data_IF_962587360704
#
_entry.id   IF_962587360704
#
_cell.length_a   1.000
_cell.length_b   1.000
_cell.length_c   1.000
_cell.angle_alpha   90.00
_cell.angle_beta   90.00
_cell.angle_gamma   90.00
#
_symmetry.space_group_name_H-M   'P 1'
#
loop_
_entity.id
_entity.type
_entity.pdbx_description
1 polymer ?
#
# COMPACT_ATOMS: atom_id res chain seq x y z
N UNK A 1 74.23 18.86 -5.38
CA UNK A 1 73.22 17.52 -4.62
C UNK A 1 72.01 18.00 -5.33
N UNK A 2 71.24 17.65 -5.93
CA UNK A 2 69.72 17.88 -5.87
C UNK A 2 68.96 17.17 -6.20
N UNK A 3 67.76 17.13 -4.84
CA UNK A 3 66.49 16.64 -4.38
C UNK A 3 65.22 16.72 -5.20
N UNK A 4 65.22 16.01 -6.17
CA UNK A 4 63.07 16.27 -6.54
C UNK A 4 63.04 15.89 -5.64
N UNK A 5 61.51 16.34 -5.62
CA UNK A 5 60.63 15.36 -5.63
C UNK A 5 59.01 16.50 -5.75
N UNK A 6 58.63 16.29 -7.18
CA UNK A 6 57.74 17.02 -7.31
C UNK A 6 56.21 16.20 -7.41
N UNK A 7 55.67 16.94 -6.50
CA UNK A 7 54.17 16.29 -5.81
C UNK A 7 53.20 16.97 -6.34
N UNK A 8 52.85 16.49 -7.29
CA UNK A 8 51.33 16.95 -8.31
C UNK A 8 51.09 15.20 -8.57
N UNK A 9 49.51 15.29 -7.98
CA UNK A 9 49.14 13.81 -8.32
C UNK A 9 47.82 13.70 -7.11
N UNK A 10 46.70 14.14 -7.94
CA UNK A 10 45.64 14.18 -8.15
C UNK A 10 44.16 14.67 -6.51
N UNK A 11 44.36 15.75 -6.89
CA UNK A 11 43.39 16.30 -5.68
C UNK A 11 42.08 15.75 -6.69
N UNK A 12 41.23 14.63 -6.02
CA UNK A 12 40.50 14.09 -7.06
C UNK A 12 39.71 12.39 -6.32
N UNK A 13 39.91 12.43 -4.44
CA UNK A 13 39.62 11.85 -4.01
C UNK A 13 38.66 12.30 -3.05
N UNK A 14 37.74 13.03 -2.97
CA UNK A 14 36.97 13.65 -1.94
C UNK A 14 35.27 14.19 -2.30
N UNK A 15 34.97 13.47 -3.40
CA UNK A 15 33.77 14.13 -4.45
C UNK A 15 33.04 12.42 -4.92
N UNK A 16 32.82 11.49 -3.91
CA UNK A 16 32.35 10.41 -4.09
C UNK A 16 31.34 9.80 -2.80
N UNK A 17 31.59 10.32 -1.89
CA UNK A 17 30.95 9.71 -0.33
C UNK A 17 29.71 10.93 -0.14
N UNK A 18 29.32 11.77 -1.23
CA UNK A 18 28.41 12.97 -0.36
C UNK A 18 26.73 12.81 -1.37
N UNK A 19 26.91 11.92 -2.40
CA UNK A 19 25.34 11.81 -3.37
C UNK A 19 24.63 10.71 -3.23
N UNK A 20 24.90 10.07 -1.96
CA UNK A 20 23.92 8.28 -2.01
C UNK A 20 22.79 8.41 -1.25
N UNK A 21 22.44 9.35 -0.58
CA UNK A 21 21.87 10.05 1.06
C UNK A 21 20.15 10.69 0.01
N UNK A 22 20.33 11.54 -1.01
CA UNK A 22 18.98 11.84 -1.29
C UNK A 22 18.23 12.03 -2.40
N UNK A 23 18.49 10.46 -2.69
CA UNK A 23 17.54 9.75 -4.04
C UNK A 23 16.62 8.78 -3.45
N UNK A 24 16.82 8.70 -2.53
CA UNK A 24 15.45 7.61 -1.53
C UNK A 24 13.92 8.66 -0.77
N UNK A 25 14.39 9.65 -1.03
CA UNK A 25 13.03 10.46 -0.20
C UNK A 25 12.00 11.38 -1.18
N UNK A 26 11.74 10.61 -2.44
CA UNK A 26 10.98 11.26 -3.34
C UNK A 26 9.45 10.34 -3.67
N UNK A 27 9.56 9.29 -2.91
CA UNK A 27 8.49 9.00 -3.12
C UNK A 27 7.62 8.80 -1.83
N UNK A 28 6.99 10.01 -1.32
CA UNK A 28 6.18 11.00 -0.62
C UNK A 28 5.26 11.66 -1.05
N UNK A 29 4.33 10.79 -2.14
CA UNK A 29 3.75 11.70 -2.89
C UNK A 29 2.23 11.35 -3.48
N UNK A 30 1.87 10.96 -2.53
CA UNK A 30 0.63 10.19 -2.40
C UNK A 30 -0.36 10.04 -1.04
N UNK A 31 -0.06 10.75 -0.56
CA UNK A 31 -0.86 11.16 0.91
C UNK A 31 -2.53 11.54 0.84
N UNK A 32 -3.11 10.03 0.93
CA UNK A 32 -4.69 10.43 1.21
C UNK A 32 -5.08 11.45 2.64
N UNK A 33 -6.05 12.49 2.34
CA UNK A 33 -6.25 13.43 3.18
C UNK A 33 -7.10 13.17 4.50
N UNK A 34 -6.41 12.07 5.45
CA UNK A 34 -7.42 11.69 6.33
C UNK A 34 -6.19 11.00 7.67
N UNK A 35 -5.41 11.55 7.86
CA UNK A 35 -3.98 11.18 8.78
C UNK A 35 -4.26 11.51 9.94
N UNK A 36 -5.20 11.32 10.78
CA UNK A 36 -4.87 11.38 12.27
C UNK A 36 -4.10 10.50 12.95
N UNK A 37 -2.97 10.68 12.75
CA UNK A 37 -2.38 10.60 13.76
C UNK A 37 -2.03 9.44 14.71
N UNK A 38 -1.61 7.96 14.28
CA UNK A 38 -1.58 6.41 15.16
C UNK A 38 0.23 6.16 14.30
N UNK A 39 1.29 5.70 15.33
CA UNK A 39 2.68 5.01 14.48
C UNK A 39 2.31 4.35 13.59
N UNK A 40 2.17 4.05 12.23
CA UNK A 40 2.04 3.26 11.26
C UNK A 40 3.28 2.27 10.85
N UNK A 41 3.13 0.91 11.50
CA UNK A 41 4.42 0.04 11.62
C UNK A 41 3.56 -1.09 10.09
N UNK A 42 5.00 -1.22 9.65
CA UNK A 42 5.05 -2.19 8.70
C UNK A 42 4.31 -3.74 9.10
N UNK A 43 3.09 -4.28 8.64
CA UNK A 43 2.61 -5.44 9.41
C UNK A 43 2.60 -6.65 8.55
N UNK A 44 2.87 -7.69 9.10
CA UNK A 44 2.75 -8.84 8.49
C UNK A 44 1.47 -9.20 7.49
N UNK A 45 1.37 -9.03 5.60
CA UNK A 45 0.05 -8.96 4.96
C UNK A 45 -0.54 -9.89 5.25
N UNK A 46 -0.76 -11.41 5.76
CA UNK A 46 -1.20 -12.33 6.30
C UNK A 46 -2.27 -12.40 7.35
N UNK A 47 -1.36 -11.33 8.57
CA UNK A 47 -2.38 -10.85 9.70
C UNK A 47 -3.11 -9.78 9.69
N UNK A 48 -2.63 -8.81 9.02
CA UNK A 48 -3.74 -7.39 8.37
C UNK A 48 -4.94 -8.40 7.82
N UNK A 49 -4.85 -9.49 6.26
CA UNK A 49 -6.13 -9.88 5.98
C UNK A 49 -6.72 -10.52 6.40
N UNK A 50 -6.17 -11.56 7.76
CA UNK A 50 -7.03 -12.27 8.78
C UNK A 50 -7.97 -11.09 9.66
N UNK A 51 -6.93 -9.84 10.23
CA UNK A 51 -7.62 -9.05 10.45
C UNK A 51 -9.24 -8.59 10.00
N UNK A 52 -8.75 -8.12 8.54
CA UNK A 52 -10.00 -7.48 8.14
C UNK A 52 -10.70 -8.44 7.37
N UNK A 53 -10.93 -10.05 7.81
CA UNK A 53 -11.60 -11.43 7.61
C UNK A 53 -11.50 -11.68 6.14
N UNK A 54 -10.14 -11.52 5.40
CA UNK A 54 -10.65 -11.67 4.27
C UNK A 54 -9.39 -12.58 3.87
N UNK A 55 -9.09 -13.80 3.21
CA UNK A 55 -7.93 -14.44 2.59
C UNK A 55 -7.22 -14.02 1.56
N UNK A 56 -6.26 -14.08 1.54
CA UNK A 56 -5.00 -13.62 0.52
C UNK A 56 -5.52 -14.48 -0.78
N UNK A 57 -5.42 -13.73 -1.64
CA UNK A 57 -5.71 -14.05 -2.98
C UNK A 57 -4.33 -14.91 -3.54
N UNK A 58 -4.93 -16.01 -4.54
CA UNK A 58 -3.91 -16.66 -5.52
C UNK A 58 -2.79 -15.90 -6.16
N UNK A 59 -1.65 -16.04 -5.99
CA UNK A 59 -0.64 -15.63 -6.92
C UNK A 59 -0.86 -13.64 -6.69
N UNK A 60 -1.17 -12.94 -5.45
CA UNK A 60 -0.76 -11.69 -5.43
C UNK A 60 0.70 -11.08 -5.07
N UNK A 61 0.69 -10.17 -5.51
CA UNK A 61 2.31 -9.96 -5.28
C UNK A 61 2.27 -8.16 -5.07
N UNK A 62 3.85 -8.23 -4.85
CA UNK A 62 3.77 -6.53 -4.54
C UNK A 62 3.02 -5.95 -3.16
N UNK A 63 2.79 -6.75 -2.41
CA UNK A 63 2.10 -6.86 -1.05
C UNK A 63 2.24 -6.09 -0.63
N UNK A 64 2.43 -4.44 0.49
CA UNK A 64 2.73 -4.15 1.68
C UNK A 64 1.52 -3.70 2.42
N UNK A 65 1.51 -4.09 3.62
CA UNK A 65 0.68 -4.26 4.47
C UNK A 65 0.96 -3.37 5.99
N UNK A 66 0.36 -2.15 6.48
CA UNK A 66 0.49 -1.45 7.56
C UNK A 66 -0.73 -1.86 8.81
N UNK A 67 -0.04 -1.80 9.73
CA UNK A 67 -1.00 -1.36 10.74
C UNK A 67 -1.25 -0.18 11.88
N UNK A 68 -2.13 1.16 12.06
CA UNK A 68 -2.02 1.54 13.13
C UNK A 68 -2.89 1.23 14.31
N UNK A 69 -2.69 1.55 15.31
CA UNK A 69 -3.33 1.63 16.63
C UNK A 69 -3.57 3.05 17.00
N UNK A 70 -5.06 3.52 17.16
CA UNK A 70 -5.00 4.56 17.82
C UNK A 70 -5.09 4.65 19.06
N UNK A 71 -4.91 6.22 19.73
CA UNK A 71 -4.92 6.24 21.62
C UNK A 71 -6.03 5.65 22.40
N UNK A 72 -7.16 5.55 21.38
CA UNK A 72 -8.22 4.84 22.15
C UNK A 72 -8.46 3.38 21.77
N UNK A 73 -7.73 2.43 21.54
CA UNK A 73 -7.02 0.87 21.14
C UNK A 73 -8.08 0.69 19.81
N UNK A 74 -8.50 1.73 18.92
CA UNK A 74 -9.19 1.29 17.85
C UNK A 74 -8.01 1.07 16.56
N UNK A 75 -8.18 -0.46 16.40
CA UNK A 75 -6.76 -0.84 14.99
C UNK A 75 -7.43 -0.70 13.57
N UNK A 76 -6.76 0.07 12.83
CA UNK A 76 -7.19 0.63 11.62
C UNK A 76 -5.66 -0.85 10.92
N UNK A 77 -6.01 -1.27 9.75
CA UNK A 77 -5.08 -1.66 9.06
C UNK A 77 -5.13 -1.32 7.64
N UNK A 78 -4.15 -0.96 6.73
CA UNK A 78 -4.09 -0.81 5.62
C UNK A 78 -3.44 -2.22 4.49
N UNK A 79 -3.55 -2.46 3.51
CA UNK A 79 -3.40 -2.75 2.67
C UNK A 79 -3.19 -2.54 1.35
N UNK A 80 -2.04 -3.07 0.39
CA UNK A 80 -1.83 -3.01 -1.13
C UNK A 80 -1.41 -4.00 -1.46
N UNK A 81 -1.62 -4.40 -2.66
CA UNK A 81 -0.92 -5.39 -3.73
C UNK A 81 -1.55 -5.31 -5.10
N UNK A 82 -0.98 -5.93 -5.99
CA UNK A 82 -1.38 -6.46 -7.05
C UNK A 82 -1.61 -7.66 -7.51
N UNK A 83 -2.28 -7.69 -8.30
CA UNK A 83 -3.27 -9.34 -8.93
C UNK A 83 -3.33 -9.50 -10.10
N UNK A 84 -3.76 -10.56 -10.80
CA UNK A 84 -4.36 -10.67 -12.34
C UNK A 84 -5.69 -10.24 -12.42
N UNK A 85 -6.25 -9.45 -13.38
CA UNK A 85 -7.57 -9.04 -13.27
C UNK A 85 -8.92 -9.61 -13.26
N UNK A 86 -8.49 -11.30 -14.09
CA UNK A 86 -9.01 -12.49 -13.93
C UNK A 86 -9.34 -12.93 -12.69
N UNK A 87 -8.70 -12.88 -11.28
CA UNK A 87 -8.06 -13.60 -10.68
C UNK A 87 -9.25 -12.69 -9.59
N UNK A 88 -9.35 -11.31 -9.60
CA UNK A 88 -10.25 -10.29 -8.71
C UNK A 88 -11.76 -10.58 -8.64
N UNK A 89 -12.56 -10.96 -9.13
CA UNK A 89 -14.03 -11.68 -9.61
C UNK A 89 -14.04 -13.05 -8.49
N UNK A 90 -13.17 -14.03 -8.37
CA UNK A 90 -12.76 -15.33 -7.86
C UNK A 90 -12.60 -14.62 -6.25
N UNK A 91 -11.72 -13.79 -6.35
CA UNK A 91 -11.09 -13.60 -4.99
C UNK A 91 -12.61 -12.79 -3.83
N UNK A 92 -12.90 -11.84 -4.70
CA UNK A 92 -13.90 -11.07 -4.01
C UNK A 92 -15.54 -12.02 -4.14
N UNK A 93 -15.54 -13.10 -4.35
CA UNK A 93 -16.46 -13.90 -4.48
C UNK A 93 -16.09 -14.95 -2.92
N UNK A 94 -14.94 -14.86 -2.91
CA UNK A 94 -14.77 -15.57 -1.61
C UNK A 94 -15.06 -15.13 0.15
N UNK A 95 -15.23 -13.70 -0.45
CA UNK A 95 -15.67 -12.81 0.74
C UNK A 95 -17.14 -13.55 1.54
N UNK A 96 -17.10 -13.64 2.66
CA UNK A 96 -18.29 -14.02 3.63
C UNK A 96 -19.77 -13.67 3.42
N UNK A 97 -19.36 -12.32 2.78
CA UNK A 97 -20.47 -11.65 1.97
C UNK A 97 -20.34 -10.65 0.55
N UNK A 98 -21.25 -10.06 0.01
CA UNK A 98 -20.81 -9.79 -1.58
C UNK A 98 -20.54 -8.45 -1.13
N UNK A 99 -19.42 -7.62 -1.15
CA UNK A 99 -18.95 -6.23 -0.94
C UNK A 99 -19.96 -5.28 -1.55
N UNK A 100 -20.26 -4.51 -1.22
CA UNK A 100 -21.56 -3.55 -2.40
C UNK A 100 -20.80 -2.29 -2.68
N UNK A 101 -21.32 -2.11 -4.04
CA UNK A 101 -20.17 -1.01 -4.80
C UNK A 101 -20.48 0.20 -3.91
N UNK A 102 -19.71 1.13 -4.21
CA UNK A 102 -20.16 2.42 -3.30
C UNK A 102 -18.90 3.49 -4.46
N UNK A 103 -19.78 4.73 -3.99
CA UNK A 103 -18.22 5.54 -5.20
C UNK A 103 -16.94 5.63 -4.55
N UNK A 104 -16.29 5.73 -5.19
CA UNK A 104 -14.77 6.02 -4.40
C UNK A 104 -14.49 7.69 -4.33
N UNK A 105 -13.67 7.46 -3.13
CA UNK A 105 -13.54 8.66 -2.46
C UNK A 105 -12.35 9.68 -3.20
N UNK A 106 -12.41 10.58 -2.77
CA UNK A 106 -11.39 11.55 -3.39
C UNK A 106 -11.46 11.99 -4.96
N UNK A 107 -10.85 12.84 -5.67
CA UNK A 107 -10.39 12.91 -6.74
C UNK A 107 -10.06 12.23 -7.60
N UNK A 108 -10.79 11.92 -8.91
CA UNK A 108 -10.81 11.11 -9.81
C UNK A 108 -9.85 11.54 -10.68
N UNK A 109 -8.78 10.23 -11.13
CA UNK A 109 -7.57 10.55 -11.88
C UNK A 109 -8.01 10.74 -13.25
N UNK A 110 -7.18 11.60 -13.83
CA UNK A 110 -7.89 12.20 -15.59
C UNK A 110 -8.03 10.42 -16.40
N UNK A 111 -7.33 9.91 -16.15
CA UNK A 111 -7.34 8.76 -16.78
C UNK A 111 -8.25 7.32 -16.08
N UNK A 112 -9.14 8.03 -14.78
CA UNK A 112 -10.10 6.92 -14.28
C UNK A 112 -11.44 6.48 -15.21
N UNK A 113 -11.25 4.95 -15.76
CA UNK A 113 -12.19 4.31 -15.88
C UNK A 113 -13.26 4.06 -15.01
N UNK A 114 -14.28 4.27 -14.85
CA UNK A 114 -15.79 4.21 -13.89
C UNK A 114 -16.25 2.80 -14.11
N UNK A 115 -15.91 2.01 -15.16
CA UNK A 115 -16.41 0.73 -15.86
C UNK A 115 -15.28 -0.27 -15.25
N UNK A 116 -13.99 0.27 -14.81
CA UNK A 116 -12.71 -0.44 -15.11
C UNK A 116 -12.46 -0.16 -13.47
N UNK A 117 -12.44 0.37 -12.85
CA UNK A 117 -12.34 1.05 -11.25
C UNK A 117 -13.45 0.95 -10.50
N UNK A 118 -13.39 0.11 -9.40
CA UNK A 118 -14.52 -0.31 -8.50
C UNK A 118 -13.98 0.26 -7.38
N UNK A 119 -14.46 1.03 -6.36
CA UNK A 119 -14.19 1.05 -4.80
C UNK A 119 -15.60 0.00 -4.54
N UNK A 120 -15.33 -0.81 -3.58
CA UNK A 120 -16.39 -1.49 -2.74
C UNK A 120 -16.58 -1.03 -1.27
N UNK A 121 -17.38 -1.56 -0.42
CA UNK A 121 -17.93 -1.28 0.83
C UNK A 121 -18.10 -3.09 1.38
N UNK A 122 -18.12 -3.26 2.29
CA UNK A 122 -18.34 -4.52 3.44
C UNK A 122 -18.33 -4.20 4.88
N UNK A 123 -19.24 -4.26 5.27
CA UNK A 123 -19.98 -4.79 6.86
C UNK A 123 -19.63 -6.11 7.23
N UNK A 124 -19.44 -6.45 8.11
CA UNK A 124 -19.08 -7.87 8.88
C UNK A 124 -20.27 -7.91 9.42
N UNK A 125 -21.17 -9.10 9.74
CA UNK A 125 -21.95 -9.30 10.61
C UNK A 125 -21.55 -9.38 12.24
N UNK A 126 -21.61 -8.44 12.89
CA UNK A 126 -21.55 -8.27 14.91
C UNK A 126 -19.78 -7.77 14.74
N UNK A 127 -20.26 -7.92 15.94
CA UNK A 127 -18.58 -7.65 16.32
C UNK A 127 -17.89 -8.92 16.45
N UNK A 128 -16.64 -9.14 16.22
CA UNK A 128 -15.79 -10.03 16.41
C UNK A 128 -14.26 -9.58 17.12
N UNK A 129 -14.11 -10.19 17.99
CA UNK A 129 -12.86 -9.74 19.17
C UNK A 129 -11.16 -9.93 18.06
N UNK A 130 -10.77 -8.80 17.97
CA UNK A 130 -9.43 -8.88 17.36
C UNK A 130 -9.60 -9.04 15.55
N UNK A 131 -10.86 -8.43 15.35
CA UNK A 131 -11.13 -8.28 13.66
C UNK A 131 -11.56 -7.16 13.38
N UNK A 132 -11.73 -6.74 12.23
CA UNK A 132 -12.32 -5.46 11.45
C UNK A 132 -14.10 -5.73 11.53
N UNK A 133 -14.48 -4.62 11.88
CA UNK A 133 -16.33 -4.50 12.46
C UNK A 133 -16.61 -4.12 10.41
N UNK A 134 -15.79 -3.59 9.47
CA UNK A 134 -15.74 -3.90 7.91
C UNK A 134 -14.56 -3.33 6.85
N UNK A 135 -14.76 -3.45 6.15
CA UNK A 135 -13.31 -3.00 5.30
C UNK A 135 -14.07 -2.25 3.87
N UNK A 136 -13.25 -1.49 3.66
CA UNK A 136 -13.56 -0.32 1.82
C UNK A 136 -12.44 -1.20 0.98
N UNK A 137 -12.43 -1.78 -0.60
CA UNK A 137 -11.61 -2.03 -1.46
C UNK A 137 -11.73 -1.05 -2.17
N UNK A 138 -10.23 -0.91 -2.62
CA UNK A 138 -10.55 0.16 -3.70
C UNK A 138 -9.46 -0.94 -5.28
N UNK A 139 -10.23 -1.26 -6.32
CA UNK A 139 -9.83 -1.85 -7.38
C UNK A 139 -8.97 -0.89 -8.46
N UNK A 140 -7.95 -1.06 -9.03
CA UNK A 140 -7.99 -0.28 -9.52
C UNK A 140 -7.14 -1.03 -10.92
N UNK A 141 -7.30 -0.86 -12.43
CA UNK A 141 -6.48 -1.67 -13.26
C UNK A 141 -5.07 -0.87 -13.35
N UNK A 142 -3.76 -1.74 -13.86
CA UNK A 142 -2.88 -1.26 -14.18
C UNK A 142 -2.53 -1.86 -15.44
N UNK A 143 -1.71 -1.12 -16.24
CA UNK A 143 -1.52 -1.23 -18.17
C UNK A 143 -1.06 -2.99 -17.44
N UNK A 144 -1.89 -3.54 -18.48
CA UNK A 144 -1.69 -5.12 -19.11
C UNK A 144 -3.26 -5.37 -18.46
N UNK A 145 -2.59 -6.94 -17.93
CA UNK A 145 -3.57 -7.74 -17.52
C UNK A 145 -3.84 -7.95 -15.78
N UNK A 146 -3.38 -6.57 -15.48
CA UNK A 146 -2.80 -6.65 -13.78
C UNK A 146 -3.93 -5.86 -12.70
N UNK A 147 -4.47 -6.09 -11.94
CA UNK A 147 -5.25 -5.16 -10.89
C UNK A 147 -4.37 -4.52 -9.96
N UNK A 148 -4.43 -3.33 -9.41
CA UNK A 148 -3.75 -2.98 -7.78
C UNK A 148 -5.09 -2.69 -6.91
N UNK A 149 -5.20 -3.69 -5.93
CA UNK A 149 -5.92 -3.56 -5.19
C UNK A 149 -5.44 -3.11 -3.91
N UNK A 150 -5.97 -2.16 -3.60
CA UNK A 150 -6.07 -1.26 -1.62
C UNK A 150 -6.81 -1.84 -1.12
N UNK A 151 -6.39 -1.86 0.33
CA UNK A 151 -8.09 -2.04 1.52
C UNK A 151 -7.78 -1.33 2.70
N UNK A 152 -8.64 -1.01 2.93
CA UNK A 152 -8.65 -0.39 4.31
C UNK A 152 -9.52 -1.20 5.54
N UNK A 153 -9.10 -1.44 6.83
CA UNK A 153 -10.12 -1.98 7.45
C UNK A 153 -10.09 -1.71 9.03
N UNK A 154 -11.44 -1.64 9.63
CA UNK A 154 -11.34 -1.29 11.04
C UNK A 154 -12.63 -2.19 11.55
#
# INVERSE_FOLDING_TARGET
>A
MALRSTFKLVLGLSLAVGVAVCAGVLWQAGGDPGDEGGPRGTADCAEVMAFARMAPPAGWRDGRCDRTEAADGRTTVLGTFRMEHADVEAWVASFPKAPEQVGCPGPRPDNYDPESEGCFALAHDGPQPGRAAGLRLRITPEVGTTAKVRFDAS
#
